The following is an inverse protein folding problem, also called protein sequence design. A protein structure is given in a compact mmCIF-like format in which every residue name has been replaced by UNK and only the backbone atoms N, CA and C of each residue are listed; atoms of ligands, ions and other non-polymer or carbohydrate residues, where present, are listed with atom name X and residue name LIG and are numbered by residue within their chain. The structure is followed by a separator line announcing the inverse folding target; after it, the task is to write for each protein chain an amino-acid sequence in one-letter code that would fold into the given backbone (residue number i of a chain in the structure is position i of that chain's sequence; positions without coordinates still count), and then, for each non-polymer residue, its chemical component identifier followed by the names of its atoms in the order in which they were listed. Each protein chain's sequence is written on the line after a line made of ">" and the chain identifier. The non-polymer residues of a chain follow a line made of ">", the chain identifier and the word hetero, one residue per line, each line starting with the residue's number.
data_IF_025412289564
#
_entry.id   IF_025412289564
#
_cell.length_a   1.000
_cell.length_b   1.000
_cell.length_c   1.000
_cell.angle_alpha   90.00
_cell.angle_beta   90.00
_cell.angle_gamma   90.00
#
_symmetry.space_group_name_H-M   'P 1'
#
loop_
_entity.id
_entity.type
_entity.pdbx_description
1 polymer ?
#
# COMPACT_ATOMS: atom_id res chain seq x y z
N UNK A 1 -2.60 0.99 -5.65
CA UNK A 1 -3.38 1.54 -4.08
C UNK A 1 -5.06 0.69 -3.99
N UNK A 2 -5.39 0.16 -2.71
CA UNK A 2 -6.24 -0.67 -2.91
C UNK A 2 -7.32 0.36 -1.98
N UNK A 3 -7.82 0.64 -2.81
CA UNK A 3 -9.30 1.77 -2.18
C UNK A 3 -10.64 0.79 -2.64
N UNK A 4 -11.20 0.92 -0.86
CA UNK A 4 -12.57 0.33 -0.99
C UNK A 4 -13.53 1.51 -1.05
N UNK A 5 -14.32 1.48 -1.41
CA UNK A 5 -15.66 2.27 -1.49
C UNK A 5 -16.59 1.96 -0.10
N UNK A 6 -16.82 3.28 0.76
CA UNK A 6 -17.82 3.15 1.95
C UNK A 6 -19.33 3.36 1.55
N UNK A 7 -20.11 2.55 1.89
CA UNK A 7 -21.61 2.56 1.26
C UNK A 7 -22.59 2.76 2.82
N UNK A 8 -21.57 2.21 4.09
CA UNK A 8 -22.72 2.29 5.18
C UNK A 8 -21.98 3.02 6.41
N UNK A 9 -22.04 3.23 7.12
CA UNK A 9 -21.19 3.53 8.62
C UNK A 9 -22.32 3.85 9.50
N UNK A 10 -21.59 2.71 10.85
CA UNK A 10 -22.75 2.84 11.95
C UNK A 10 -21.18 2.99 13.07
N UNK A 11 -21.42 3.68 14.22
CA UNK A 11 -20.23 3.64 14.99
C UNK A 11 -21.25 3.47 16.89
N UNK A 12 -20.61 2.50 17.51
CA UNK A 12 -21.28 2.96 18.84
C UNK A 12 -19.84 2.78 20.02
N UNK A 13 -20.21 3.47 20.76
CA UNK A 13 -18.98 4.18 21.47
C UNK A 13 -17.46 3.95 21.19
N UNK A 14 -17.27 4.44 20.35
CA UNK A 14 -15.78 5.07 19.40
C UNK A 14 -15.79 3.52 18.22
N UNK A 15 -16.31 2.40 18.53
CA UNK A 15 -16.24 1.50 17.69
C UNK A 15 -16.89 1.38 16.08
N UNK A 16 -16.34 1.85 15.32
CA UNK A 16 -16.69 2.24 13.90
C UNK A 16 -16.82 0.59 13.42
N UNK A 17 -18.17 0.16 12.47
CA UNK A 17 -18.12 -0.61 11.41
C UNK A 17 -18.72 -0.11 9.98
N UNK A 18 -17.83 -0.32 9.42
CA UNK A 18 -18.05 0.59 7.73
C UNK A 18 -18.98 -0.59 7.17
N UNK A 19 -19.71 -0.80 6.09
CA UNK A 19 -19.95 -1.30 4.75
C UNK A 19 -19.42 -1.08 3.63
N UNK A 20 -18.62 -1.85 3.35
CA UNK A 20 -17.78 -1.64 2.34
C UNK A 20 -18.17 -2.57 0.67
N UNK A 21 -17.98 -1.64 -0.54
CA UNK A 21 -18.23 -2.75 -1.92
C UNK A 21 -17.86 -3.90 -1.70
N UNK A 22 -16.45 -4.31 -1.22
CA UNK A 22 -15.86 -5.32 -1.23
C UNK A 22 -15.50 -5.35 0.36
N UNK A 23 -14.26 -6.84 0.90
CA UNK A 23 -13.57 -6.31 1.74
C UNK A 23 -12.19 -7.52 1.26
N UNK A 24 -12.06 -7.54 0.01
CA UNK A 24 -11.25 -8.15 -0.59
C UNK A 24 -9.53 -7.51 -0.16
N UNK A 25 -8.44 -8.10 0.81
CA UNK A 25 -7.31 -8.00 0.73
C UNK A 25 -7.47 -7.09 2.59
N UNK A 26 -8.48 -6.77 2.85
CA UNK A 26 -8.28 -6.22 4.18
C UNK A 26 -8.91 -7.60 5.17
N UNK A 27 -7.31 -7.57 6.31
CA UNK A 27 -7.86 -8.88 7.22
C UNK A 27 -7.46 -8.31 8.25
N UNK A 28 -7.68 -8.54 9.52
CA UNK A 28 -8.02 -8.59 11.03
C UNK A 28 -6.69 -8.28 11.28
N UNK A 29 -6.30 -6.85 12.28
CA UNK A 29 -4.57 -6.45 12.15
C UNK A 29 -4.36 -5.49 11.12
N UNK A 30 -4.91 -5.57 9.76
CA UNK A 30 -4.55 -4.72 8.67
C UNK A 30 -4.93 -3.32 9.05
N UNK A 31 -3.76 -2.04 8.77
CA UNK A 31 -4.00 -0.67 9.02
C UNK A 31 -4.50 0.05 7.89
N UNK A 32 -4.92 0.71 7.71
CA UNK A 32 -6.03 1.13 7.06
C UNK A 32 -6.23 2.85 7.47
N UNK A 33 -6.42 4.02 6.17
CA UNK A 33 -7.01 5.22 6.35
C UNK A 33 -8.06 5.20 5.79
N UNK A 34 -9.43 6.13 6.56
CA UNK A 34 -10.71 6.26 6.12
C UNK A 34 -10.38 7.78 5.71
N UNK A 35 -10.94 8.11 4.76
CA UNK A 35 -11.61 9.41 4.01
C UNK A 35 -12.19 9.56 3.72
N UNK A 36 -12.80 10.61 3.21
CA UNK A 36 -14.08 10.90 2.34
C UNK A 36 -15.25 10.95 2.68
N UNK A 37 -15.25 10.83 4.51
CA UNK A 37 -16.78 11.03 5.16
C UNK A 37 -17.14 12.14 5.34
N UNK A 38 -18.45 12.11 5.43
CA UNK A 38 -18.98 13.62 4.82
C UNK A 38 -19.01 14.35 6.54
N UNK A 39 -18.31 13.77 7.28
CA UNK A 39 -17.97 14.73 9.05
C UNK A 39 -16.67 14.25 9.09
N UNK A 40 -15.80 15.37 8.93
CA UNK A 40 -14.16 14.78 8.99
C UNK A 40 -13.50 14.56 10.05
N UNK A 41 -14.41 14.93 11.22
CA UNK A 41 -14.12 13.88 12.39
C UNK A 41 -14.40 12.62 12.40
N UNK A 42 -14.64 11.86 11.40
CA UNK A 42 -14.70 10.39 11.03
C UNK A 42 -13.77 10.07 10.24
N UNK A 43 -12.84 10.52 9.79
CA UNK A 43 -11.99 10.33 8.79
C UNK A 43 -10.80 10.08 9.98
N UNK A 44 -10.07 8.95 9.38
CA UNK A 44 -8.59 9.13 10.69
C UNK A 44 -7.69 7.95 9.40
N UNK A 45 -6.48 8.16 10.09
CA UNK A 45 -5.44 7.66 9.29
C UNK A 45 -5.03 6.14 10.26
N UNK A 46 -4.17 5.38 9.70
CA UNK A 46 -3.20 4.42 10.59
C UNK A 46 -3.99 3.62 11.36
N UNK A 47 -5.54 3.14 11.13
CA UNK A 47 -6.28 2.47 12.42
C UNK A 47 -6.46 1.22 11.47
N UNK A 48 -5.98 0.20 13.11
CA UNK A 48 -5.89 -1.12 12.86
C UNK A 48 -7.60 -1.99 12.94
N UNK A 49 -7.37 -2.43 12.01
CA UNK A 49 -8.81 -2.94 11.94
C UNK A 49 -8.58 -4.49 12.84
N UNK A 50 -9.62 -4.07 13.52
CA UNK A 50 -10.01 -5.62 15.02
C UNK A 50 -11.09 -6.66 14.61
N UNK A 51 -12.11 -6.59 12.96
CA UNK A 51 -13.29 -7.13 12.85
C UNK A 51 -12.98 -7.22 11.24
N UNK A 52 -13.13 -8.27 10.53
CA UNK A 52 -13.67 -8.27 9.13
C UNK A 52 -14.41 -9.88 9.10
N UNK A 53 -15.69 -8.87 8.10
CA UNK A 53 -16.75 -9.84 7.75
C UNK A 53 -17.45 -9.75 6.53
N UNK A 54 -16.32 -11.26 5.92
CA UNK A 54 -16.80 -11.00 4.50
C UNK A 54 -18.17 -11.31 3.73
N UNK A 55 -18.97 -12.25 4.22
CA UNK A 55 -19.89 -12.05 4.10
C UNK A 55 -21.08 -11.11 4.29
N UNK A 56 -21.06 -10.13 5.12
CA UNK A 56 -21.60 -8.95 5.64
C UNK A 56 -20.70 -7.55 4.72
N UNK A 57 -19.67 -7.39 4.29
CA UNK A 57 -18.66 -6.82 3.47
C UNK A 57 -18.29 -5.12 4.57
N UNK A 58 -18.21 -6.18 6.04
CA UNK A 58 -18.14 -5.06 6.91
C UNK A 58 -16.95 -5.15 7.40
N UNK A 59 -16.37 -4.10 7.93
CA UNK A 59 -15.05 -3.78 8.67
C UNK A 59 -14.66 -3.31 10.15
N UNK A 60 -14.32 -3.31 11.20
CA UNK A 60 -14.27 -2.82 12.05
C UNK A 60 -13.29 -2.14 12.91
N UNK A 61 -12.96 -1.16 12.94
CA UNK A 61 -12.06 -0.41 14.34
C UNK A 61 -12.61 0.32 15.42
N UNK A 62 -11.43 0.95 16.00
CA UNK A 62 -11.69 2.03 17.18
C UNK A 62 -11.12 3.48 16.83
N UNK A 63 -12.08 4.49 16.65
CA UNK A 63 -11.81 5.52 16.76
C UNK A 63 -12.49 6.81 17.47
N UNK A 64 -12.14 7.75 18.35
CA UNK A 64 -12.91 8.19 18.86
C UNK A 64 -13.58 7.80 20.07
N UNK A 65 -15.17 8.64 20.52
CA UNK A 65 -15.92 8.61 21.55
C UNK A 65 -17.05 8.76 20.45
N UNK A 66 -17.21 8.14 19.45
CA UNK A 66 -18.28 8.20 18.30
C UNK A 66 -19.22 7.33 18.66
N UNK A 67 -21.04 7.73 18.66
CA UNK A 67 -22.20 7.48 18.12
C UNK A 67 -23.02 7.81 16.81
N UNK A 68 -23.19 7.05 16.52
CA UNK A 68 -23.61 6.94 14.96
C UNK A 68 -24.47 6.19 14.38
N UNK A 69 -25.89 6.45 14.26
CA UNK A 69 -27.07 5.41 13.85
C UNK A 69 -26.51 5.24 12.19
N UNK A 70 -26.85 3.94 12.21
CA UNK A 70 -26.42 3.60 10.61
C UNK A 70 -27.16 4.64 9.80
N UNK A 71 -26.04 4.81 8.68
CA UNK A 71 -26.65 5.34 7.49
C UNK A 71 -25.83 5.60 6.22
N UNK A 72 -26.35 5.67 5.36
CA UNK A 72 -25.49 5.70 3.55
C UNK A 72 -24.52 6.90 3.98
N UNK A 73 -23.41 6.78 3.70
CA UNK A 73 -22.22 7.54 3.13
C UNK A 73 -21.34 7.45 1.79
N UNK A 74 -20.81 7.94 1.61
CA UNK A 74 -19.79 7.78 0.85
C UNK A 74 -18.41 8.54 1.44
N UNK A 75 -17.21 7.50 1.26
CA UNK A 75 -16.01 7.54 1.39
C UNK A 75 -15.05 6.68 0.54
N UNK A 76 -14.09 6.41 1.25
CA UNK A 76 -12.96 5.78 1.18
C UNK A 76 -11.89 4.82 1.91
N UNK A 77 -11.61 3.82 2.15
CA UNK A 77 -10.77 2.79 3.22
C UNK A 77 -9.71 3.02 2.23
N UNK A 78 -8.50 3.13 2.67
CA UNK A 78 -7.18 2.70 1.73
C UNK A 78 -6.27 2.06 2.61
N UNK A 79 -6.21 0.45 2.22
CA UNK A 79 -5.15 -0.45 2.76
C UNK A 79 -4.11 -0.12 3.13
N UNK A 80 -3.24 0.09 3.88
CA UNK A 80 -1.86 0.71 4.04
C UNK A 80 -1.07 -0.72 3.77
N UNK A 81 0.14 -0.50 3.17
CA UNK A 81 0.86 -1.51 2.73
C UNK A 81 2.63 -1.05 3.19
N UNK A 82 2.89 -2.25 4.39
CA UNK A 82 4.23 -1.96 4.83
C UNK A 82 5.26 -2.77 5.32
N UNK A 83 5.26 -3.36 3.90
CA UNK A 83 6.74 -4.96 3.91
C UNK A 83 8.06 -3.65 4.36
N UNK A 84 8.13 -2.96 3.56
CA UNK A 84 9.65 -2.32 3.60
C UNK A 84 9.07 -0.51 4.50
N UNK A 85 9.98 0.20 5.17
CA UNK A 85 10.03 1.09 5.31
C UNK A 85 10.94 2.75 5.21
N UNK A 86 11.02 3.19 4.82
CA UNK A 86 12.37 4.89 4.66
C UNK A 86 13.16 4.27 5.07
N UNK A 87 13.54 3.46 6.73
CA UNK A 87 15.01 3.37 7.13
C UNK A 87 15.51 1.95 6.17
N UNK A 88 14.96 1.25 5.85
CA UNK A 88 14.95 0.36 5.01
C UNK A 88 15.57 0.09 3.70
N UNK A 89 14.71 1.23 3.08
CA UNK A 89 15.62 1.87 1.91
C UNK A 89 16.84 2.62 1.73
N UNK A 90 17.01 4.05 3.13
CA UNK A 90 17.68 4.95 3.02
C UNK A 90 18.98 3.73 3.19
N UNK A 91 19.21 2.57 4.29
CA UNK A 91 20.16 1.98 4.12
C UNK A 91 20.80 1.33 3.06
N UNK A 92 19.58 0.86 2.30
CA UNK A 92 20.39 0.50 1.00
C UNK A 92 20.62 1.51 -0.17
N UNK A 93 20.19 2.66 -0.23
CA UNK A 93 20.65 3.61 -0.79
C UNK A 93 22.02 3.90 -0.33
N UNK A 94 22.20 4.05 0.91
CA UNK A 94 23.41 4.39 1.59
C UNK A 94 23.46 5.88 1.80
N UNK A 95 22.47 6.81 1.74
CA UNK A 95 22.11 8.04 2.74
C UNK A 95 21.00 8.41 3.50
N UNK A 96 20.70 9.39 4.05
CA UNK A 96 19.87 9.92 4.93
C UNK A 96 19.22 10.79 4.38
N UNK A 97 17.72 10.87 4.31
CA UNK A 97 16.90 11.33 3.03
C UNK A 97 16.86 12.85 4.11
N UNK A 98 16.20 13.95 3.47
CA UNK A 98 15.82 14.98 4.15
C UNK A 98 15.31 16.00 3.46
N UNK A 99 14.26 16.91 4.07
CA UNK A 99 13.57 18.19 3.24
C UNK A 99 12.71 16.69 1.83
N UNK A 100 12.55 17.90 0.75
CA UNK A 100 12.06 17.68 -0.39
C UNK A 100 12.34 15.91 -0.88
N UNK A 101 14.22 15.27 -0.66
CA UNK A 101 14.05 14.14 -0.48
C UNK A 101 13.16 13.25 -0.10
N UNK A 102 13.11 13.24 1.58
CA UNK A 102 12.51 12.59 2.27
C UNK A 102 10.99 12.13 1.74
N UNK A 103 10.14 13.17 1.22
CA UNK A 103 9.09 13.38 0.82
C UNK A 103 8.83 12.55 -0.22
N UNK A 104 9.84 12.32 -1.29
CA UNK A 104 9.75 12.08 -2.73
C UNK A 104 10.51 10.45 -2.11
N UNK A 105 11.25 10.03 -1.55
CA UNK A 105 11.25 8.74 -0.71
C UNK A 105 10.20 7.88 -0.49
N UNK A 106 9.33 9.05 0.18
CA UNK A 106 8.04 8.42 0.85
C UNK A 106 7.30 7.73 -0.26
N UNK A 107 6.95 8.42 -1.31
CA UNK A 107 6.14 8.03 -2.13
C UNK A 107 6.56 7.07 -2.97
N UNK A 108 7.69 6.86 -2.75
CA UNK A 108 8.32 5.97 -3.64
C UNK A 108 8.53 4.72 -3.02
N UNK A 109 9.03 4.66 -1.69
CA UNK A 109 8.26 3.44 -0.34
C UNK A 109 7.17 3.42 -0.39
N UNK A 110 6.38 3.80 -0.58
CA UNK A 110 4.80 3.04 -0.52
C UNK A 110 4.09 2.93 -1.70
N UNK A 111 4.95 3.43 -2.49
CA UNK A 111 4.45 3.06 -4.12
C UNK A 111 4.94 2.11 -4.76
N UNK A 112 6.18 1.25 -3.57
CA UNK A 112 6.79 0.26 -4.34
C UNK A 112 5.75 -0.66 -3.14
N UNK A 113 5.88 -0.55 -1.48
CA UNK A 113 4.63 -1.33 -1.34
C UNK A 113 3.64 -1.83 -1.86
N UNK A 114 2.14 -1.55 -2.06
CA UNK A 114 1.87 -1.08 -2.86
C UNK A 114 1.48 -2.33 -4.13
N UNK A 115 2.11 -1.60 -4.94
CA UNK A 115 2.75 -2.38 -5.71
C UNK A 115 3.04 -3.74 -5.92
N UNK A 116 4.06 -4.04 -5.46
CA UNK A 116 4.54 -5.68 -4.48
C UNK A 116 3.39 -6.27 -3.98
N UNK A 117 2.52 -5.78 -2.83
CA UNK A 117 1.20 -6.47 -2.67
C UNK A 117 0.71 -6.61 -3.86
N UNK A 118 -0.13 -5.91 -4.87
CA UNK A 118 -0.92 -6.15 -5.81
C UNK A 118 -0.01 -7.13 -6.83
N UNK A 119 0.92 -7.09 -6.99
CA UNK A 119 1.45 -7.90 -8.09
C UNK A 119 1.47 -9.30 -7.22
N UNK A 120 1.72 -9.66 -5.90
CA UNK A 120 1.72 -11.06 -5.13
C UNK A 120 0.02 -11.24 -5.05
N UNK A 121 -0.41 -10.22 -4.93
CA UNK A 121 -2.27 -10.47 -4.91
C UNK A 121 -3.04 -11.46 -6.34
N UNK A 122 -2.09 -10.81 -7.40
CA UNK A 122 -2.84 -11.36 -8.87
C UNK A 122 -2.16 -12.44 -9.00
N UNK A 123 -1.26 -12.44 -8.82
CA UNK A 123 -0.38 -13.99 -8.27
C UNK A 123 -0.69 -15.05 -7.77
N UNK A 124 -1.97 -15.01 -7.04
CA UNK A 124 -2.84 -15.64 -5.98
C UNK A 124 -2.25 -15.84 -4.50
N UNK A 125 -1.27 -15.48 -4.47
CA UNK A 125 -1.39 -14.85 -2.95
C UNK A 125 -2.11 -14.06 -2.23
N UNK A 126 -2.65 -15.06 -0.55
CA UNK A 126 -2.96 -14.40 0.15
C UNK A 126 -2.17 -13.44 1.62
N UNK A 127 -1.02 -12.96 1.00
CA UNK A 127 -0.55 -11.80 2.43
C UNK A 127 -0.58 -10.99 2.67
N UNK A 128 -0.54 -10.83 4.37
CA UNK A 128 -0.92 -9.49 5.35
C UNK A 128 -0.52 -8.58 4.69
N UNK A 129 -0.77 -7.61 4.97
CA UNK A 129 -0.32 -5.88 3.62
C UNK A 129 0.81 -5.36 4.76
N UNK A 130 0.51 -5.72 6.23
CA UNK A 130 1.49 -4.83 7.14
C UNK A 130 2.65 -5.60 7.71
N UNK A 131 2.74 -7.21 7.01
CA UNK A 131 3.75 -8.10 7.60
C UNK A 131 4.03 -8.85 6.28
N UNK A 132 5.65 -8.72 6.07
CA UNK A 132 5.96 -8.96 4.92
C UNK A 132 6.04 -10.48 4.91
N UNK A 133 5.79 -11.37 3.84
CA UNK A 133 5.61 -12.71 3.85
C UNK A 133 6.85 -13.10 4.09
N UNK A 134 8.28 -12.24 3.93
CA UNK A 134 9.03 -13.20 3.89
C UNK A 134 10.86 -12.22 3.50
N UNK A 135 12.18 -12.67 3.63
CA UNK A 135 12.56 -11.65 3.33
C UNK A 135 12.83 -11.24 1.92
N UNK A 136 12.89 -12.16 1.33
CA UNK A 136 12.89 -12.00 -0.10
C UNK A 136 11.60 -11.04 -0.56
N UNK A 137 10.81 -11.22 -0.19
CA UNK A 137 9.13 -9.92 -0.07
C UNK A 137 9.94 -8.81 -0.09
N UNK A 138 10.26 -8.66 1.25
CA UNK A 138 10.91 -7.72 1.64
C UNK A 138 11.98 -6.47 0.28
N UNK A 139 12.94 -8.18 0.40
CA UNK A 139 14.28 -7.06 -0.20
C UNK A 139 13.80 -6.44 -1.68
N UNK A 140 12.34 -7.42 -2.40
CA UNK A 140 12.04 -7.07 -3.34
C UNK A 140 10.89 -5.33 -3.75
N UNK A 141 10.99 -5.02 -2.30
CA UNK A 141 10.11 -3.35 -1.99
C UNK A 141 11.30 -2.31 -2.02
N UNK A 142 12.50 -3.14 -1.46
CA UNK A 142 13.25 -2.42 -1.19
C UNK A 142 14.03 -1.91 -2.34
N UNK A 143 14.12 -3.02 -3.60
CA UNK A 143 14.94 -3.06 -4.42
C UNK A 143 13.97 -1.65 -5.68
N UNK A 144 12.89 -2.24 -5.31
CA UNK A 144 11.68 -1.54 -6.51
C UNK A 144 11.69 0.28 -6.01
N UNK A 145 11.85 0.28 -4.70
CA UNK A 145 11.35 1.81 -4.25
C UNK A 145 13.08 2.23 -4.53
N UNK A 146 14.43 1.88 -4.49
CA UNK A 146 15.06 2.44 -4.81
C UNK A 146 15.30 2.98 -6.09
N UNK A 147 14.79 1.26 -6.93
CA UNK A 147 14.71 2.36 -8.50
C UNK A 147 13.92 3.47 -8.71
N UNK A 148 13.11 3.39 -8.31
CA UNK A 148 12.04 4.22 -8.07
C UNK A 148 12.30 5.85 -7.87
N UNK A 149 13.24 5.37 -6.56
CA UNK A 149 13.89 6.82 -6.20
C UNK A 149 15.31 7.02 -6.92
N UNK A 150 15.70 6.63 -7.77
CA UNK A 150 16.93 6.53 -8.59
C UNK A 150 16.22 7.49 -10.23
N UNK A 151 14.70 7.25 -10.45
CA UNK A 151 14.38 7.70 -11.55
C UNK A 151 14.05 9.39 -11.14
N UNK A 152 14.34 10.03 -9.87
CA UNK A 152 14.13 11.43 -9.97
C UNK A 152 15.35 12.16 -11.07
N UNK A 153 14.70 12.87 -11.63
CA UNK A 153 15.46 13.77 -12.61
C UNK A 153 15.98 13.04 -13.57
N UNK A 154 15.65 11.63 -13.85
CA UNK A 154 16.08 11.23 -15.49
C UNK A 154 14.88 11.94 -16.61
N UNK A 155 13.72 12.71 -16.16
CA UNK A 155 13.17 13.14 -17.25
C UNK A 155 13.59 13.41 -17.94
N UNK A 156 14.65 14.43 -17.31
CA UNK A 156 15.58 15.32 -18.52
C UNK A 156 16.54 14.78 -18.84
N UNK A 157 16.95 13.98 -18.43
CA UNK A 157 18.06 12.55 -19.03
C UNK A 157 17.64 12.27 -20.25
N UNK A 158 16.56 11.81 -20.45
CA UNK A 158 15.75 10.88 -21.52
C UNK A 158 16.02 11.76 -22.40
N UNK A 159 16.13 12.36 -23.12
CA UNK A 159 16.63 13.19 -24.19
C UNK A 159 17.81 13.10 -24.65
N UNK A 160 18.55 13.04 -23.50
CA UNK A 160 20.07 12.94 -24.12
C UNK A 160 20.50 11.53 -24.38
N UNK A 161 19.81 10.28 -24.14
CA UNK A 161 20.26 8.99 -24.35
C UNK A 161 19.52 8.46 -25.56
N UNK A 162 18.71 9.11 -26.13
CA UNK A 162 18.75 8.70 -27.30
C UNK A 162 19.47 7.96 -28.35
N UNK A 163 20.22 8.69 -28.32
CA UNK A 163 21.67 8.64 -29.38
C UNK A 163 23.24 7.83 -29.00
N UNK A 164 23.11 7.05 -27.65
CA UNK A 164 23.62 6.25 -27.28
C UNK A 164 22.72 5.27 -27.22
N UNK A 165 23.29 4.17 -27.71
CA UNK A 165 22.67 2.63 -27.55
C UNK A 165 22.81 1.46 -26.93
N UNK A 166 23.10 2.29 -25.32
CA UNK A 166 23.04 1.64 -24.21
C UNK A 166 21.48 1.65 -24.15
N UNK A 167 21.19 0.36 -23.71
CA UNK A 167 20.53 -0.48 -23.05
C UNK A 167 20.24 0.59 -21.81
N UNK A 168 19.07 1.59 -21.91
CA UNK A 168 19.04 2.03 -20.72
C UNK A 168 18.45 0.60 -20.00
N UNK A 169 19.33 0.18 -18.84
CA UNK A 169 18.61 -1.35 -18.16
C UNK A 169 17.07 -0.53 -17.47
N UNK A 170 16.28 -1.39 -18.37
CA UNK A 170 15.16 -0.98 -17.64
C UNK A 170 14.57 -1.67 -16.06
N UNK A 171 14.93 -1.05 -15.38
CA UNK A 171 15.38 -1.24 -14.19
C UNK A 171 14.86 -2.34 -13.67
N UNK A 172 15.79 -3.78 -13.24
CA UNK A 172 15.26 -4.86 -13.69
C UNK A 172 13.94 -5.88 -12.48
N UNK A 173 13.11 -4.98 -13.34
CA UNK A 173 11.70 -5.94 -12.87
C UNK A 173 11.21 -7.16 -12.68
N UNK A 174 12.31 -7.86 -13.72
CA UNK A 174 12.42 -9.33 -13.75
C UNK A 174 12.65 -9.55 -11.95
N UNK A 175 13.95 -9.13 -11.48
CA UNK A 175 14.84 -9.50 -10.52
C UNK A 175 13.94 -8.76 -9.18
N UNK A 176 12.97 -8.36 -9.20
CA UNK A 176 11.94 -8.31 -8.24
C UNK A 176 10.88 -8.73 -8.06
N UNK A 177 10.79 -9.35 -9.46
CA UNK A 177 9.15 -10.03 -9.45
C UNK A 177 10.09 -11.57 -8.87
N UNK A 178 11.00 -12.10 -9.10
CA UNK A 178 11.41 -13.38 -8.79
C UNK A 178 11.95 -13.26 -7.07
N UNK A 179 12.32 -12.24 -6.69
CA UNK A 179 12.28 -11.96 -5.47
C UNK A 179 10.64 -12.28 -4.82
N UNK A 180 9.93 -11.42 -5.23
CA UNK A 180 7.99 -11.49 -4.65
C UNK A 180 7.90 -12.63 -5.11
N UNK A 181 8.31 -13.56 -5.83
CA UNK A 181 7.34 -15.05 -5.91
C UNK A 181 6.62 -14.80 -7.13
N UNK A 182 6.75 -14.02 -7.77
CA UNK A 182 4.98 -13.75 -8.93
C UNK A 182 5.68 -13.95 -10.20
N UNK A 183 7.08 -14.20 -10.73
CA UNK A 183 7.84 -14.84 -11.93
C UNK A 183 7.30 -16.26 -12.36
N UNK A 184 6.41 -17.33 -11.51
CA UNK A 184 6.31 -18.20 -11.89
C UNK A 184 4.74 -18.02 -12.56
N UNK A 185 4.93 -18.93 -14.02
CA UNK A 185 3.67 -19.21 -14.69
C UNK A 185 2.76 -20.36 -13.66
N UNK A 186 1.41 -19.87 -13.82
CA UNK A 186 1.11 -20.56 -13.01
C UNK A 186 0.58 -21.68 -13.85
N UNK A 187 1.52 -23.25 -13.13
CA UNK A 187 1.11 -24.17 -13.76
C UNK A 187 -0.55 -24.44 -12.99
N UNK A 188 -1.45 -24.63 -14.26
CA UNK A 188 -2.80 -25.08 -14.01
C UNK A 188 -3.06 -26.50 -13.77
#
# INVERSE_FOLDING_TARGET
>A
VINKDITNIVATSGVFTLTLSEVNGILVGSRVDVGGLPTSAWNTTNVQITAVNATNKTIQYSHGNFTIASQEVWGQVHVQTTWATIADVEDYLGFTAAGSDLDYLTICVDAANDKSWVWRASAGYYDHPNISPGTNAKLGVILLAGMLYRQKGSVDGFQSYQDMSINASTGNYGEVKKLLGVNRAQVG
#
